data_IF_385615372420
#
_entry.id   IF_385615372420
#
_cell.length_a   1.000
_cell.length_b   1.000
_cell.length_c   1.000
_cell.angle_alpha   90.00
_cell.angle_beta   90.00
_cell.angle_gamma   90.00
#
_symmetry.space_group_name_H-M   'P 1'
#
loop_
_entity.id
_entity.type
_entity.pdbx_description
1 polymer ?
#
# COMPACT_ATOMS: atom_id res chain seq x y z
N UNK A 1 38.20 20.95 26.25
CA UNK A 1 38.08 21.07 25.20
C UNK A 1 36.36 20.15 25.22
N UNK A 2 35.25 20.46 24.62
CA UNK A 2 34.24 19.66 24.36
C UNK A 2 34.00 18.91 23.48
N UNK A 3 34.33 17.95 23.04
CA UNK A 3 33.59 17.01 21.98
C UNK A 3 32.19 16.73 21.75
N UNK A 4 31.85 18.00 21.20
CA UNK A 4 30.47 17.65 20.37
C UNK A 4 30.16 16.64 19.48
N UNK A 5 29.02 15.86 19.34
CA UNK A 5 28.38 15.47 18.64
C UNK A 5 28.48 13.96 18.00
N UNK A 6 27.95 12.96 19.02
CA UNK A 6 28.34 11.54 18.95
C UNK A 6 26.89 11.29 19.06
N UNK A 7 25.77 11.50 19.52
CA UNK A 7 24.76 10.80 20.36
C UNK A 7 23.39 11.11 19.25
N UNK A 8 23.78 11.62 18.06
CA UNK A 8 22.02 11.79 17.59
C UNK A 8 21.64 10.58 16.93
N UNK A 9 22.41 9.58 16.03
CA UNK A 9 22.51 8.50 14.82
C UNK A 9 21.76 6.98 15.57
N UNK A 10 21.60 7.23 17.19
CA UNK A 10 21.07 6.03 17.62
C UNK A 10 19.53 6.27 17.69
N UNK A 11 19.22 5.42 16.54
CA UNK A 11 17.44 4.81 16.52
C UNK A 11 16.18 5.42 16.44
N UNK A 12 16.25 6.60 15.83
CA UNK A 12 14.95 6.77 14.98
C UNK A 12 13.78 5.92 15.05
N UNK A 13 13.69 4.92 15.76
CA UNK A 13 12.33 4.14 15.79
C UNK A 13 11.60 4.27 14.64
N UNK A 14 11.43 3.90 13.24
CA UNK A 14 10.61 3.69 12.29
C UNK A 14 9.40 3.42 12.85
N UNK A 15 8.48 4.09 12.74
CA UNK A 15 7.12 4.11 13.29
C UNK A 15 6.45 2.45 12.45
N UNK A 16 6.07 1.64 13.22
CA UNK A 16 5.23 0.42 12.83
C UNK A 16 4.56 0.73 11.94
N UNK A 17 4.25 2.00 11.80
CA UNK A 17 2.58 2.02 11.06
C UNK A 17 3.03 3.58 9.99
N UNK A 18 2.26 3.63 8.87
CA UNK A 18 2.50 5.23 8.28
C UNK A 18 1.16 4.92 7.33
N UNK A 19 1.31 7.05 7.06
CA UNK A 19 -0.20 6.79 6.35
C UNK A 19 0.26 7.42 5.11
N UNK A 20 -0.44 6.68 4.00
CA UNK A 20 -0.25 7.27 2.79
C UNK A 20 -1.98 7.49 2.08
N UNK A 21 -2.00 8.54 0.89
CA UNK A 21 -2.83 8.72 0.58
C UNK A 21 -2.83 8.40 -0.85
N UNK A 22 -4.24 7.60 -1.94
CA UNK A 22 -3.88 7.25 -2.97
C UNK A 22 -3.74 8.14 -4.03
N UNK A 23 -2.76 8.69 -4.75
CA UNK A 23 -3.25 9.12 -6.00
C UNK A 23 -2.85 8.07 -7.30
N UNK A 24 -4.28 8.81 -8.32
CA UNK A 24 -3.97 8.10 -9.70
C UNK A 24 -5.05 6.58 -9.44
N UNK A 25 -5.48 6.42 -10.69
CA UNK A 25 -6.01 5.09 -11.55
C UNK A 25 -5.84 4.00 -10.61
N UNK A 26 -4.69 3.27 -10.29
CA UNK A 26 -3.91 1.81 -11.03
C UNK A 26 -4.84 0.75 -9.68
N UNK A 27 -5.43 1.52 -8.68
CA UNK A 27 -5.78 0.29 -7.57
C UNK A 27 -7.53 0.56 -7.98
N UNK A 28 -8.11 1.01 -9.03
CA UNK A 28 -9.55 1.03 -9.07
C UNK A 28 -9.89 -0.30 -9.46
N UNK A 29 -11.16 -0.64 -8.93
CA UNK A 29 -11.89 -0.25 -7.89
C UNK A 29 -11.81 0.12 -6.06
N UNK A 30 -10.81 -0.71 -6.19
CA UNK A 30 -10.18 -1.51 -4.77
C UNK A 30 -9.79 -0.35 -3.92
N UNK A 31 -9.17 0.89 -4.56
CA UNK A 31 -8.99 2.08 -4.49
C UNK A 31 -8.72 3.30 -5.32
N UNK A 32 -9.86 4.31 -4.64
CA UNK A 32 -9.68 5.52 -5.41
C UNK A 32 -8.93 6.67 -4.69
N UNK A 33 -8.47 7.39 -5.91
CA UNK A 33 -8.17 8.51 -5.20
C UNK A 33 -8.48 9.86 -4.37
N UNK A 34 -7.31 9.50 -3.49
CA UNK A 34 -8.08 10.24 -2.17
C UNK A 34 -8.20 9.66 -1.31
N UNK A 35 -8.26 8.12 -1.04
CA UNK A 35 -8.31 7.26 -0.27
C UNK A 35 -7.14 7.46 0.54
N UNK A 36 -7.30 7.00 1.73
CA UNK A 36 -6.01 6.85 2.47
C UNK A 36 -5.59 5.28 3.18
N UNK A 37 -4.75 5.13 3.20
CA UNK A 37 -4.37 4.27 3.88
C UNK A 37 -3.49 3.94 5.23
N UNK A 38 -3.64 2.99 5.93
CA UNK A 38 -3.10 2.51 6.95
C UNK A 38 -1.80 1.60 6.66
N UNK A 39 -0.72 1.67 6.75
CA UNK A 39 0.25 1.27 6.22
C UNK A 39 1.16 0.12 7.88
N UNK A 40 1.45 -0.59 7.32
CA UNK A 40 2.41 -1.46 8.32
C UNK A 40 3.59 -2.04 8.16
N UNK A 41 4.70 -1.07 8.02
CA UNK A 41 6.20 -1.58 7.88
C UNK A 41 6.90 -2.96 8.42
N UNK A 42 7.64 -3.34 7.71
CA UNK A 42 8.65 -4.44 8.17
C UNK A 42 7.64 -6.07 8.84
N UNK A 43 6.41 -6.11 8.07
CA UNK A 43 5.57 -7.87 7.95
C UNK A 43 5.59 -8.16 6.69
N UNK A 44 5.69 -9.13 6.95
CA UNK A 44 5.82 -10.26 6.13
C UNK A 44 4.49 -9.73 5.43
N UNK A 45 4.70 -9.54 3.86
CA UNK A 45 3.88 -9.69 2.63
C UNK A 45 3.16 -10.92 2.20
N UNK A 46 1.89 -11.22 1.56
CA UNK A 46 1.68 -12.35 1.21
C UNK A 46 0.86 -12.08 -0.28
N UNK A 47 0.75 -13.03 -1.88
CA UNK A 47 -0.44 -13.15 -2.24
C UNK A 47 -1.67 -12.65 -2.00
N UNK A 48 -2.15 -11.62 -2.71
CA UNK A 48 -3.64 -10.79 -1.97
C UNK A 48 -3.07 -9.47 -1.59
N UNK A 49 -2.34 -9.31 -0.96
CA UNK A 49 -1.94 -8.07 -0.45
C UNK A 49 -1.62 -6.81 -0.65
N UNK A 50 -1.94 -6.08 -0.15
CA UNK A 50 -1.87 -4.79 -1.12
C UNK A 50 -0.69 -3.91 -0.67
N UNK A 51 -0.13 -3.57 -1.35
CA UNK A 51 1.96 -2.91 -1.07
C UNK A 51 1.65 -1.29 -1.46
N UNK A 52 3.12 -1.16 -0.58
CA UNK A 52 3.60 0.67 -1.01
C UNK A 52 4.57 -0.43 -1.14
N UNK A 53 5.52 0.61 -2.20
CA UNK A 53 6.98 -0.12 -2.70
C UNK A 53 7.72 1.36 -3.90
N UNK A 54 8.51 1.29 -3.73
CA UNK A 54 9.65 2.27 -4.51
C UNK A 54 9.51 2.01 -5.76
N UNK A 55 9.42 2.52 -6.64
CA UNK A 55 9.28 2.34 -8.04
C UNK A 55 10.50 1.96 -8.74
N UNK A 56 10.76 0.79 -9.51
CA UNK A 56 11.92 0.37 -9.57
C UNK A 56 12.98 1.16 -10.09
N UNK A 57 12.40 2.02 -11.32
CA UNK A 57 13.12 3.12 -12.24
C UNK A 57 13.00 4.25 -11.50
N UNK A 58 12.03 4.87 -10.64
CA UNK A 58 11.62 6.20 -10.26
C UNK A 58 12.04 6.18 -8.46
N UNK A 59 13.30 5.92 -8.12
CA UNK A 59 13.26 6.04 -6.70
C UNK A 59 12.67 6.76 -5.82
N UNK A 60 12.30 8.28 -5.88
CA UNK A 60 11.35 8.86 -5.52
C UNK A 60 9.93 8.42 -5.72
N UNK A 61 9.59 8.02 -6.30
CA UNK A 61 8.24 7.80 -6.80
C UNK A 61 7.78 6.28 -5.82
N UNK A 62 6.68 6.47 -5.07
CA UNK A 62 5.94 5.79 -4.16
C UNK A 62 4.77 5.63 -5.28
N UNK A 63 4.32 3.61 -5.62
CA UNK A 63 3.34 3.33 -5.68
C UNK A 63 2.60 2.43 -5.10
N UNK A 64 1.41 1.89 -5.02
CA UNK A 64 0.43 1.39 -4.69
C UNK A 64 -0.09 0.24 -5.36
N UNK A 65 0.38 -0.99 -5.03
CA UNK A 65 -0.06 -1.85 -5.94
C UNK A 65 -0.62 -3.50 -5.46
N UNK A 66 -1.05 -4.13 -6.23
CA UNK A 66 -1.31 -5.58 -5.09
C UNK A 66 -0.29 -6.42 -5.79
N UNK A 67 0.20 -6.92 -4.67
CA UNK A 67 1.06 -7.97 -4.47
C UNK A 67 0.13 -9.52 -5.21
N UNK A 68 0.90 -9.87 -5.88
CA UNK A 68 0.22 -11.26 -6.55
C UNK A 68 0.80 -12.52 -6.15
N UNK A 69 2.14 -12.51 -6.51
CA UNK A 69 2.93 -13.91 -6.29
C UNK A 69 4.18 -13.66 -6.24
N UNK A 70 5.13 -14.55 -5.19
CA UNK A 70 6.42 -14.66 -5.20
C UNK A 70 7.11 -15.04 -6.63
N UNK A 71 7.90 -13.97 -6.67
CA UNK A 71 9.06 -14.75 -8.30
C UNK A 71 10.35 -14.78 -7.49
N UNK A 72 11.49 -15.51 -8.31
CA UNK A 72 12.80 -15.08 -7.76
C UNK A 72 12.81 -13.76 -7.67
N UNK A 73 13.92 -13.30 -6.90
CA UNK A 73 14.53 -12.29 -6.81
C UNK A 73 13.31 -10.80 -6.28
N UNK A 74 12.25 -11.37 -5.98
CA UNK A 74 10.92 -10.42 -5.39
C UNK A 74 9.59 -10.76 -5.62
N UNK A 75 8.55 -9.95 -5.86
CA UNK A 75 7.39 -10.00 -6.12
C UNK A 75 6.70 -9.44 -6.90
N UNK A 76 5.97 -10.36 -7.83
CA UNK A 76 5.50 -9.58 -8.90
C UNK A 76 4.21 -8.99 -8.88
N UNK A 77 4.16 -7.69 -8.77
CA UNK A 77 2.69 -6.91 -8.17
C UNK A 77 1.55 -5.95 -9.86
N UNK A 78 0.56 -6.09 -9.51
CA UNK A 78 -0.06 -5.49 -10.17
C UNK A 78 -1.15 -4.61 -10.03
N UNK A 79 -1.46 -3.82 -10.97
CA UNK A 79 -2.51 -2.78 -10.81
C UNK A 79 -3.91 -3.75 -10.49
N UNK A 80 -5.12 -2.90 -9.62
CA UNK A 80 -6.16 -3.44 -10.15
C UNK A 80 -6.82 -3.26 -11.51
N UNK A 81 -6.17 -1.88 -11.74
CA UNK A 81 -6.79 -1.34 -12.74
C UNK A 81 -6.06 -1.90 -14.20
N UNK A 82 -6.12 -2.76 -14.94
CA UNK A 82 -5.65 -3.41 -15.74
C UNK A 82 -4.86 -2.14 -17.17
N UNK A 83 -5.85 -0.70 -17.28
CA UNK A 83 -5.43 0.48 -18.11
C UNK A 83 -5.08 1.40 -17.87
N UNK A 84 -4.84 1.32 -16.05
CA UNK A 84 -3.54 2.46 -15.90
C UNK A 84 -1.85 2.11 -16.05
N UNK A 85 -1.28 0.93 -16.34
CA UNK A 85 -0.19 0.57 -16.48
C UNK A 85 0.95 0.79 -15.27
N UNK A 86 1.98 0.73 -15.44
CA UNK A 86 2.93 1.03 -14.45
C UNK A 86 2.98 0.20 -13.54
N UNK A 87 3.27 -1.13 -13.84
CA UNK A 87 3.28 -2.62 -13.09
C UNK A 87 4.08 -3.54 -13.34
N UNK A 88 4.18 -4.44 -12.93
CA UNK A 88 5.52 -5.26 -13.57
C UNK A 88 5.35 -5.90 -14.60
N UNK A 89 4.24 -5.78 -14.67
CA UNK A 89 3.98 -6.16 -16.65
C UNK A 89 5.23 -5.23 -17.37
N UNK A 90 5.19 -4.03 -17.16
CA UNK A 90 6.09 -3.76 -17.54
C UNK A 90 7.56 -3.22 -17.43
N UNK A 91 8.10 -3.50 -16.04
CA UNK A 91 9.31 -3.63 -14.83
C UNK A 91 9.65 -4.82 -14.69
N UNK A 92 8.65 -5.78 -14.64
CA UNK A 92 9.43 -6.89 -13.96
C UNK A 92 9.28 -7.22 -12.51
N UNK A 93 9.81 -8.19 -12.22
CA UNK A 93 9.91 -8.62 -10.67
C UNK A 93 10.65 -7.16 -9.74
N UNK A 94 9.49 -6.91 -8.59
CA UNK A 94 9.95 -5.95 -7.86
C UNK A 94 11.34 -6.52 -6.68
N UNK A 95 12.21 -5.85 -6.09
CA UNK A 95 13.22 -6.65 -5.24
C UNK A 95 11.96 -6.43 -4.22
N UNK A 96 12.50 -7.13 -3.21
CA UNK A 96 12.12 -7.40 -1.23
C UNK A 96 12.23 -5.75 -0.72
N UNK A 97 13.46 -5.02 -1.11
CA UNK A 97 13.87 -3.98 -0.69
C UNK A 97 13.12 -2.76 -1.19
N UNK A 98 12.35 -2.82 -2.14
CA UNK A 98 11.51 -1.85 -2.64
C UNK A 98 10.44 -1.95 -2.47
N UNK A 99 9.66 -2.96 -1.31
CA UNK A 99 8.30 -3.00 -1.33
C UNK A 99 8.61 -2.50 0.41
N UNK A 100 8.08 -1.53 0.67
CA UNK A 100 8.20 -0.69 2.19
C UNK A 100 7.09 -1.56 3.16
N UNK A 101 5.50 -1.87 2.64
CA UNK A 101 5.11 -1.80 3.73
C UNK A 101 3.56 -2.58 3.35
N UNK A 102 2.30 -3.38 4.26
CA UNK A 102 1.72 -3.35 3.58
C UNK A 102 -0.03 -2.20 4.19
N UNK A 103 -0.09 -2.34 2.83
CA UNK A 103 -1.67 -1.87 3.86
C UNK A 103 -3.18 -2.56 4.18
N UNK A 104 -3.51 -2.04 5.40
CA UNK A 104 -4.37 -2.78 6.92
C UNK A 104 -5.51 -2.30 6.16
N UNK A 105 -6.02 -1.41 5.94
CA UNK A 105 -7.13 -0.22 6.14
C UNK A 105 -7.26 0.42 4.93
N UNK A 106 -8.46 0.97 4.22
CA UNK A 106 -8.31 2.18 3.88
C UNK A 106 -9.66 2.70 4.39
N UNK A 107 -9.48 4.06 4.41
CA UNK A 107 -10.53 5.22 4.77
C UNK A 107 -10.91 6.22 3.75
N UNK A 108 -11.66 6.55 3.27
CA UNK A 108 -11.99 8.23 2.55
C UNK A 108 -12.48 9.05 3.77
N UNK A 109 -11.49 10.18 3.38
CA UNK A 109 -11.77 11.13 4.73
C UNK A 109 -13.29 11.72 4.69
N UNK A 110 -13.02 12.12 5.94
CA UNK A 110 -14.79 13.07 6.27
C UNK A 110 -14.93 13.68 5.35
N UNK A 111 -16.16 14.04 4.90
CA UNK A 111 -16.64 15.37 4.76
C UNK A 111 -16.45 16.74 5.92
N UNK A 112 -16.35 17.30 5.55
CA UNK A 112 -16.42 18.88 6.80
C UNK A 112 -17.77 18.75 6.82
N UNK A 113 -18.08 19.07 8.56
CA UNK A 113 -19.03 19.69 8.71
C UNK A 113 -20.59 18.29 9.33
N UNK A 114 -19.93 16.64 9.01
CA UNK A 114 -20.69 15.70 9.89
C UNK A 114 -20.56 15.72 10.59
N UNK A 115 -21.76 16.07 12.11
CA UNK A 115 -21.70 15.77 13.68
C UNK A 115 -22.67 14.68 13.47
N UNK A 116 -23.60 14.22 12.96
CA UNK A 116 -24.13 13.34 13.12
C UNK A 116 -23.50 11.93 13.41
N UNK A 117 -24.00 11.10 14.31
CA UNK A 117 -23.52 10.11 15.05
C UNK A 117 -23.92 8.84 14.18
N UNK A 118 -25.10 9.01 13.00
CA UNK A 118 -25.85 7.90 12.00
C UNK A 118 -25.22 8.27 11.18
N UNK A 119 -24.72 9.87 10.54
CA UNK A 119 -23.49 10.20 9.26
C UNK A 119 -22.44 9.08 9.14
N UNK A 120 -21.60 9.77 10.67
CA UNK A 120 -20.81 8.75 10.61
C UNK A 120 -20.70 7.17 10.41
N UNK A 121 -21.49 6.54 11.31
CA UNK A 121 -21.98 5.65 10.98
C UNK A 121 -21.84 4.90 9.83
N UNK A 122 -22.95 5.79 8.87
CA UNK A 122 -23.31 5.35 7.78
C UNK A 122 -21.83 5.58 6.39
N UNK A 123 -20.93 6.53 7.33
CA UNK A 123 -19.48 6.76 6.44
C UNK A 123 -18.86 5.58 6.77
N UNK A 124 -18.78 5.24 8.22
CA UNK A 124 -17.64 4.27 8.31
C UNK A 124 -18.11 2.94 7.53
N UNK A 125 -19.33 2.41 7.58
CA UNK A 125 -19.74 1.76 6.89
C UNK A 125 -19.21 1.93 5.30
N UNK A 126 -19.58 2.51 5.11
CA UNK A 126 -19.54 3.14 3.58
C UNK A 126 -17.95 3.26 2.91
N UNK A 127 -17.12 4.23 3.49
CA UNK A 127 -15.21 4.41 3.48
C UNK A 127 -14.52 3.89 4.11
N UNK A 128 -14.59 2.73 5.12
CA UNK A 128 -13.68 2.51 6.05
C UNK A 128 -13.69 1.01 6.15
N UNK A 129 -12.83 0.38 5.54
CA UNK A 129 -12.85 -1.20 4.73
C UNK A 129 -11.17 -1.36 5.27
N UNK A 130 -11.55 -2.70 6.00
CA UNK A 130 -10.21 -3.36 5.91
C UNK A 130 -9.98 -4.04 4.71
N UNK A 131 -8.65 -4.25 4.53
CA UNK A 131 -7.53 -4.21 3.21
C UNK A 131 -7.36 -6.04 3.67
N UNK A 132 -8.20 -6.90 3.73
CA UNK A 132 -8.26 -8.07 3.47
C UNK A 132 -7.12 -8.69 2.58
N UNK A 133 -6.37 -9.70 2.64
CA UNK A 133 -5.66 -10.34 1.27
C UNK A 133 -7.08 -11.57 0.76
N UNK A 134 -7.28 -10.84 -0.57
CA UNK A 134 -7.98 -11.69 -1.28
C UNK A 134 -7.97 -13.01 -1.68
N UNK A 135 -8.34 -13.83 -0.67
CA UNK A 135 -7.78 -15.45 -1.06
C UNK A 135 -7.85 -16.03 -2.48
N UNK A 136 -8.98 -15.11 -3.12
CA UNK A 136 -9.82 -15.95 -4.22
C UNK A 136 -8.47 -15.17 -5.35
N UNK A 137 -7.90 -14.56 -5.79
CA UNK A 137 -6.50 -13.70 -6.41
C UNK A 137 -5.84 -15.37 -6.98
N UNK A 138 -5.70 -15.71 -5.85
CA UNK A 138 -5.00 -16.96 -6.31
C UNK A 138 -5.60 -18.39 -6.86
N UNK A 139 -7.05 -18.26 -6.95
CA UNK A 139 -7.48 -19.39 -7.94
C UNK A 139 -7.80 -19.59 -9.27
N UNK A 140 -7.83 -17.90 -9.64
CA UNK A 140 -7.90 -17.27 -11.29
C UNK A 140 -6.43 -17.47 -12.02
N UNK A 141 -5.25 -17.49 -11.28
CA UNK A 141 -4.04 -17.75 -11.62
C UNK A 141 -3.89 -19.61 -11.96
N UNK A 142 -4.13 -20.08 -11.05
CA UNK A 142 -3.77 -21.70 -11.34
C UNK A 142 -4.55 -22.49 -12.93
N UNK A 143 -5.24 -21.18 -13.73
CA UNK A 143 -6.37 -22.16 -14.72
C UNK A 143 -6.01 -21.85 -16.12
N UNK A 144 -4.12 -21.51 -16.39
CA UNK A 144 -3.23 -21.27 -17.42
C UNK A 144 -2.44 -22.09 -17.66
#
# INVERSE_FOLDING_TARGET
MPELSQETERGRAVAPFGLAEVTGPSMVPTLRHGDRLLLRYGRAVRPGDIVVLRHPFQQDLLVVKRAVERREGGWWVLGDNPYAGGDSTDYGVVPDELVLGKAYFRYRPLPAGQRSPLALARWALSAARPLLPDRSASRRLRAR
#
